data_IF_900053756345
#
_entry.id   IF_900053756345
#
_cell.length_a   1.000
_cell.length_b   1.000
_cell.length_c   1.000
_cell.angle_alpha   90.00
_cell.angle_beta   90.00
_cell.angle_gamma   90.00
#
_symmetry.space_group_name_H-M   'P 1'
#
loop_
_entity.id
_entity.type
_entity.pdbx_description
1 polymer ?
#
# COMPACT_ATOMS: atom_id res chain seq x y z
N UNK A 1 27.84 13.52 1.58
CA UNK A 1 26.41 13.41 2.21
C UNK A 1 25.77 12.44 1.26
N UNK A 2 25.41 11.11 2.61
CA UNK A 2 24.87 10.25 1.34
C UNK A 2 23.32 10.43 1.16
N UNK A 3 23.22 10.59 -0.02
CA UNK A 3 21.74 10.60 -0.93
C UNK A 3 20.54 9.24 0.02
N UNK A 4 19.85 9.48 0.70
CA UNK A 4 19.15 8.24 0.90
C UNK A 4 18.50 8.12 -0.48
N UNK A 5 18.44 6.95 -0.07
CA UNK A 5 17.73 5.81 -1.65
C UNK A 5 16.48 5.67 -1.22
N UNK A 6 15.32 6.37 -1.99
CA UNK A 6 14.08 6.69 -1.92
C UNK A 6 13.79 5.14 -2.90
N UNK A 7 12.80 4.37 -2.48
CA UNK A 7 12.51 2.95 -3.62
C UNK A 7 10.67 3.43 -3.59
N UNK A 8 10.16 3.31 -4.85
CA UNK A 8 9.05 3.85 -4.42
C UNK A 8 7.74 2.45 -4.33
N UNK A 9 7.49 3.31 -3.57
CA UNK A 9 6.05 2.42 -3.24
C UNK A 9 5.03 2.56 -4.06
N UNK A 10 4.60 1.24 -4.46
CA UNK A 10 3.40 0.88 -5.83
C UNK A 10 2.15 0.73 -4.55
N UNK A 11 1.18 0.67 -5.10
CA UNK A 11 0.01 0.16 -4.45
C UNK A 11 -1.27 0.35 -5.36
N UNK A 12 -1.46 -1.26 -5.79
CA UNK A 12 -1.99 -1.58 -6.73
C UNK A 12 -3.83 -2.34 -6.18
N UNK A 13 -4.35 -1.42 -6.41
CA UNK A 13 -5.84 -1.45 -6.07
C UNK A 13 -7.12 -2.15 -7.28
N UNK A 14 -6.97 -3.38 -7.70
CA UNK A 14 -7.36 -3.90 -8.60
C UNK A 14 -9.11 -3.93 -8.70
N UNK A 15 -9.96 -3.04 -9.31
CA UNK A 15 -11.31 -3.45 -8.98
C UNK A 15 -11.98 -4.04 -10.34
N UNK A 16 -12.04 -5.47 -10.37
CA UNK A 16 -12.83 -5.90 -11.28
C UNK A 16 -14.04 -6.81 -10.60
N UNK A 17 -14.77 -6.54 -11.73
CA UNK A 17 -16.09 -7.36 -11.58
C UNK A 17 -16.51 -8.75 -11.36
N UNK A 18 -14.72 -9.54 -11.20
CA UNK A 18 -14.52 -10.81 -10.89
C UNK A 18 -15.30 -10.59 -9.32
N UNK A 19 -15.81 -11.80 -8.95
CA UNK A 19 -16.02 -11.60 -7.33
C UNK A 19 -15.14 -12.25 -6.43
N UNK A 20 -13.69 -12.57 -6.88
CA UNK A 20 -12.56 -12.72 -5.95
C UNK A 20 -11.28 -11.39 -6.28
N UNK A 21 -11.50 -10.82 -7.31
CA UNK A 21 -10.72 -9.52 -7.15
C UNK A 21 -10.54 -8.79 -6.09
N UNK A 22 -9.86 -8.57 -4.63
CA UNK A 22 -9.42 -8.28 -3.66
C UNK A 22 -8.25 -7.40 -3.60
N UNK A 23 -8.46 -6.33 -2.99
CA UNK A 23 -7.37 -5.23 -3.30
C UNK A 23 -5.97 -6.11 -3.08
N UNK A 24 -4.91 -5.71 -3.60
CA UNK A 24 -3.87 -5.95 -3.04
C UNK A 24 -2.73 -4.69 -2.76
N UNK A 25 -1.96 -4.82 -1.41
CA UNK A 25 -0.81 -4.02 -1.16
C UNK A 25 0.73 -4.81 -1.59
N UNK A 26 1.43 -3.63 -2.20
CA UNK A 26 2.58 -4.04 -2.88
C UNK A 26 3.84 -3.53 -1.90
N UNK A 27 4.88 -3.76 -1.77
CA UNK A 27 6.20 -2.88 -1.62
C UNK A 27 7.83 -3.77 -2.43
N UNK A 28 8.00 -2.40 -2.38
CA UNK A 28 9.21 -3.18 -3.13
C UNK A 28 10.17 -3.99 -1.68
N UNK A 29 10.82 -5.00 -2.56
CA UNK A 29 11.67 -5.71 -1.52
C UNK A 29 12.60 -5.12 -1.03
N UNK A 30 13.40 -5.32 0.18
CA UNK A 30 14.15 -4.82 0.95
C UNK A 30 15.45 -5.46 0.90
N UNK A 31 16.61 -5.63 1.39
CA UNK A 31 17.48 -6.48 2.14
C UNK A 31 17.13 -7.01 3.43
N UNK A 32 15.65 -6.76 4.12
CA UNK A 32 14.84 -7.16 5.30
C UNK A 32 14.33 -8.52 4.87
N UNK A 33 13.80 -8.71 3.82
CA UNK A 33 13.21 -9.99 3.40
C UNK A 33 13.38 -10.98 2.88
N UNK A 34 15.06 -10.72 2.58
CA UNK A 34 16.19 -12.20 2.72
C UNK A 34 15.93 -13.12 1.61
N UNK A 35 14.84 -12.74 0.53
CA UNK A 35 14.70 -13.32 -0.64
C UNK A 35 14.49 -12.26 -1.66
N UNK A 36 15.85 -12.63 -1.90
CA UNK A 36 15.86 -12.04 -2.91
C UNK A 36 15.88 -9.96 -3.43
N UNK A 37 16.45 -8.94 -4.43
CA UNK A 37 15.87 -8.15 -4.92
C UNK A 37 14.50 -8.30 -5.42
N UNK A 38 13.40 -7.70 -5.04
CA UNK A 38 11.78 -8.36 -5.37
C UNK A 38 10.96 -7.41 -5.10
N UNK A 39 9.77 -8.15 -5.66
CA UNK A 39 8.62 -7.37 -5.49
C UNK A 39 7.57 -8.20 -4.43
N UNK A 40 7.32 -7.52 -3.43
CA UNK A 40 6.30 -8.60 -2.39
C UNK A 40 4.96 -8.07 -2.42
N UNK A 41 3.67 -8.80 -2.57
CA UNK A 41 2.71 -8.59 -3.48
C UNK A 41 1.93 -9.41 -2.13
N UNK A 42 1.24 -8.59 -1.25
CA UNK A 42 0.09 -9.19 0.09
C UNK A 42 -1.36 -9.00 -0.79
N UNK A 43 -1.70 -9.95 -0.96
CA UNK A 43 -3.24 -10.40 -1.30
C UNK A 43 -4.31 -10.38 -0.12
N UNK A 44 -5.36 -10.26 -0.32
CA UNK A 44 -6.72 -10.48 0.66
C UNK A 44 -5.89 -11.82 1.81
N UNK A 45 -6.15 -11.85 2.90
CA UNK A 45 -5.82 -12.78 3.57
C UNK A 45 -6.90 -13.61 3.73
N UNK A 46 -8.10 -13.28 3.90
CA UNK A 46 -9.59 -13.54 4.35
C UNK A 46 -10.43 -13.13 5.22
N UNK A 47 -9.72 -12.72 6.14
CA UNK A 47 -9.89 -11.91 7.83
C UNK A 47 -10.68 -11.35 7.38
N UNK A 48 -10.70 -10.47 7.19
CA UNK A 48 -11.64 -8.87 7.36
C UNK A 48 -12.30 -8.57 5.79
N UNK A 49 -13.11 -7.60 5.45
CA UNK A 49 -13.31 -7.17 4.05
C UNK A 49 -12.39 -5.31 4.54
N UNK A 50 -11.64 -4.96 5.55
CA UNK A 50 -11.22 -3.83 5.74
C UNK A 50 -10.39 -3.29 4.54
N UNK A 51 -10.44 -3.16 3.24
CA UNK A 51 -9.60 -2.89 2.45
C UNK A 51 -9.00 -1.28 1.71
N UNK A 52 -10.13 -0.36 2.03
CA UNK A 52 -9.98 1.25 2.24
C UNK A 52 -10.61 2.04 3.02
N UNK A 53 -10.07 3.08 2.99
CA UNK A 53 -11.08 4.61 3.88
C UNK A 53 -10.20 5.82 3.52
N UNK A 54 -11.03 6.50 2.84
CA UNK A 54 -10.95 7.71 2.11
C UNK A 54 -12.01 8.81 2.84
N UNK A 55 -11.36 9.95 3.87
CA UNK A 55 -12.15 11.11 4.76
C UNK A 55 -11.10 11.91 4.49
N UNK A 56 -11.88 13.09 4.63
CA UNK A 56 -10.88 15.02 4.36
C UNK A 56 -10.07 14.97 5.23
N UNK A 57 -9.88 13.82 5.99
CA UNK A 57 -8.56 14.02 6.97
C UNK A 57 -6.90 12.93 6.96
N UNK A 58 -7.81 11.94 5.79
CA UNK A 58 -6.73 10.54 5.06
C UNK A 58 -7.16 10.10 4.15
N UNK A 59 -6.21 9.16 3.97
CA UNK A 59 -6.44 7.97 2.97
C UNK A 59 -5.45 6.75 3.59
N UNK A 60 -6.34 5.72 3.65
CA UNK A 60 -5.95 4.67 4.26
C UNK A 60 -6.02 3.23 3.92
N UNK A 61 -5.38 2.37 3.68
CA UNK A 61 -5.79 1.12 3.59
C UNK A 61 -5.17 -0.08 3.84
N UNK A 62 -6.09 -1.37 4.05
CA UNK A 62 -5.43 -2.61 5.17
C UNK A 62 -5.83 -2.33 6.20
N UNK A 63 -7.12 -2.48 6.64
CA UNK A 63 -7.33 -2.32 8.18
C UNK A 63 -6.89 -3.59 9.55
N UNK A 64 -7.55 -3.97 10.27
CA UNK A 64 -7.92 -4.62 11.08
C UNK A 64 -6.75 -5.07 12.32
N UNK A 65 -6.73 -3.82 12.75
CA UNK A 65 -4.87 -4.08 13.33
C UNK A 65 -4.58 -2.23 12.72
N UNK A 66 -3.26 -2.13 12.71
CA UNK A 66 -2.42 -1.01 12.40
C UNK A 66 -3.64 -0.86 10.67
N UNK A 67 -3.54 0.34 10.36
CA UNK A 67 -3.50 -0.11 8.11
C UNK A 67 -2.11 -0.01 7.95
N UNK A 68 -2.13 -0.83 7.06
CA UNK A 68 -1.38 -1.31 5.81
C UNK A 68 -0.58 -0.34 5.25
N UNK A 69 -1.90 1.06 4.82
CA UNK A 69 -0.88 2.15 4.49
C UNK A 69 -1.87 3.26 4.85
N UNK A 70 -1.17 4.38 5.67
CA UNK A 70 -1.80 5.38 5.86
C UNK A 70 -1.15 6.66 5.11
N UNK A 71 -2.34 7.87 4.82
CA UNK A 71 -1.36 8.77 4.37
C UNK A 71 -2.23 9.94 5.08
N UNK A 72 -1.63 10.77 5.82
CA UNK A 72 -2.40 12.17 6.57
C UNK A 72 -3.12 13.07 5.18
N UNK A 73 -3.74 14.09 5.25
CA UNK A 73 -4.75 14.88 5.03
C UNK A 73 -4.14 15.95 3.33
N UNK A 74 -2.83 16.61 3.61
CA UNK A 74 -1.79 17.26 2.82
C UNK A 74 -1.39 16.33 2.21
N UNK A 75 -1.25 15.13 2.44
CA UNK A 75 -0.66 13.86 1.67
C UNK A 75 0.57 14.04 1.88
N UNK A 76 1.31 14.78 3.04
CA UNK A 76 3.15 14.35 3.22
C UNK A 76 3.33 13.79 4.44
N UNK A 77 3.30 13.45 5.24
CA UNK A 77 3.15 12.11 5.85
C UNK A 77 2.30 10.76 5.88
N UNK A 78 3.25 9.63 6.17
CA UNK A 78 2.40 8.27 5.90
C UNK A 78 3.17 7.31 6.95
N UNK A 79 2.32 6.58 7.70
CA UNK A 79 2.61 5.32 8.12
C UNK A 79 2.14 4.35 7.69
N UNK A 80 2.83 3.21 8.10
CA UNK A 80 2.60 1.62 7.56
C UNK A 80 2.75 0.71 8.73
N UNK A 81 1.76 -0.29 8.98
CA UNK A 81 1.54 -1.37 10.01
C UNK A 81 1.15 -2.56 9.48
N UNK A 82 1.30 -4.02 10.29
CA UNK A 82 0.93 -4.87 9.56
C UNK A 82 -0.68 -4.73 10.13
N UNK A 83 -1.26 -5.72 9.22
CA UNK A 83 -3.11 -5.44 8.90
C UNK A 83 -3.29 -7.18 8.70
N UNK A 84 -4.60 -7.29 9.35
CA UNK A 84 -5.07 -8.80 9.50
C UNK A 84 -5.73 -8.60 7.71
N UNK A 85 -6.36 -7.33 7.23
CA UNK A 85 -6.78 -7.62 5.36
C UNK A 85 -5.86 -7.97 4.52
N UNK A 86 -4.60 -8.18 4.74
CA UNK A 86 -3.32 -8.57 3.68
C UNK A 86 -2.70 -9.00 4.52
N UNK A 87 -2.36 -9.51 5.69
CA UNK A 87 -1.18 -10.24 6.23
C UNK A 87 -0.35 -9.65 6.30
N UNK A 88 -0.25 -8.04 5.83
CA UNK A 88 1.06 -8.22 5.22
C UNK A 88 2.10 -7.69 6.36
N UNK A 89 3.76 -7.44 5.91
CA UNK A 89 4.47 -6.43 7.06
C UNK A 89 4.24 -5.20 6.72
N UNK A 90 5.27 -4.51 7.91
CA UNK A 90 4.60 -2.87 7.15
C UNK A 90 5.85 -2.77 5.87
N UNK A 91 5.19 -1.60 4.57
CA UNK A 91 5.71 -1.74 3.79
C UNK A 91 6.79 -0.83 3.62
N UNK A 92 7.39 -0.04 4.29
CA UNK A 92 8.89 1.04 4.70
C UNK A 92 9.51 0.07 5.88
N UNK A 93 11.04 0.67 5.86
CA UNK A 93 11.80 0.16 6.87
C UNK A 93 11.10 0.69 8.26
N UNK A 94 11.20 1.76 8.10
CA UNK A 94 10.43 2.67 9.05
C UNK A 94 8.83 2.66 9.29
N UNK A 95 8.08 2.69 10.23
CA UNK A 95 6.54 2.53 10.58
C UNK A 95 6.49 3.95 10.10
N UNK A 96 6.57 4.83 10.28
CA UNK A 96 6.52 6.37 9.58
C UNK A 96 7.26 7.12 8.37
N UNK A 97 6.77 7.47 7.78
CA UNK A 97 7.78 8.08 6.69
C UNK A 97 6.83 9.23 6.06
N UNK A 98 8.13 10.07 5.48
CA UNK A 98 7.54 11.17 4.37
C UNK A 98 7.41 10.72 3.04
N UNK A 99 6.76 11.45 2.50
CA UNK A 99 5.71 11.42 1.31
C UNK A 99 6.28 11.97 0.09
N UNK A 100 7.36 12.03 -0.46
CA UNK A 100 8.45 12.74 -1.51
C UNK A 100 7.33 12.96 -3.09
N UNK A 101 6.15 11.73 -3.43
CA UNK A 101 5.64 11.87 -5.12
C UNK A 101 4.87 11.03 -4.37
N UNK A 102 3.22 11.30 -4.68
CA UNK A 102 2.49 10.06 -4.95
C UNK A 102 1.61 10.26 -6.27
N UNK A 103 1.48 8.66 -6.82
CA UNK A 103 1.19 8.85 -8.27
C UNK A 103 -0.26 7.92 -7.81
N UNK A 104 -1.54 8.38 -8.66
CA UNK A 104 -2.47 7.48 -8.75
C UNK A 104 -2.66 7.68 -10.05
N UNK A 105 -2.72 6.17 -10.82
CA UNK A 105 -3.56 5.53 -12.10
C UNK A 105 -4.49 4.70 -12.24
N UNK A 106 -5.03 5.45 -12.80
CA UNK A 106 -6.54 4.78 -13.61
C UNK A 106 -6.42 4.66 -14.90
N UNK A 107 -7.25 3.54 -15.57
CA UNK A 107 -7.45 2.90 -16.57
C UNK A 107 -8.61 3.80 -17.33
N UNK A 108 -8.74 4.20 -18.60
CA UNK A 108 -9.31 4.59 -19.38
C UNK A 108 -10.30 3.39 -20.12
N UNK A 109 -11.68 3.23 -20.32
CA UNK A 109 -11.89 2.24 -21.49
C UNK A 109 -11.87 3.34 -22.67
N UNK A 110 -11.63 2.45 -23.85
CA UNK A 110 -11.80 3.06 -24.67
C UNK A 110 -13.19 3.46 -24.96
N UNK A 111 -13.46 4.79 -24.99
CA UNK A 111 -14.65 5.02 -26.08
C UNK A 111 -14.54 4.39 -28.12
N UNK A 112 -15.47 3.56 -27.84
CA UNK A 112 -15.75 3.19 -29.35
C UNK A 112 -16.31 4.57 -29.82
#
# INVERSE_FOLDING_TARGET
>A
DEVPVVRPLNIVVEKDDIPQARGAIVRAATDIDRVAPGIAKYEWSGANAYFQVGTESSIAMGGGGAFGLYVDDDLSRGSTGPSDTFANLPLCTTPDFDVVNLECWGFTTASN
#
